data_IF_597619337399
#
_entry.id   IF_597619337399
#
_cell.length_a   1.000
_cell.length_b   1.000
_cell.length_c   1.000
_cell.angle_alpha   90.00
_cell.angle_beta   90.00
_cell.angle_gamma   90.00
#
_symmetry.space_group_name_H-M   'P 1'
#
loop_
_entity.id
_entity.type
_entity.pdbx_description
1 polymer ?
#
# COMPACT_ATOMS: atom_id res chain seq x y z
N UNK A 1 0.93 21.54 -2.70
CA UNK A 1 -0.04 21.54 -1.47
C UNK A 1 -0.57 19.99 -1.03
N UNK A 2 -0.11 19.52 0.06
CA UNK A 2 -0.01 18.36 0.39
C UNK A 2 -0.76 18.76 1.42
N UNK A 3 -1.74 19.68 2.09
CA UNK A 3 -2.43 19.73 3.22
C UNK A 3 -3.86 19.73 2.86
N UNK A 4 -4.10 19.83 1.74
CA UNK A 4 -5.67 19.49 0.78
C UNK A 4 -5.78 18.01 1.42
N UNK A 5 -4.96 17.20 0.91
CA UNK A 5 -4.52 15.65 0.98
C UNK A 5 -4.87 15.14 2.44
N UNK A 6 -3.96 16.04 3.04
CA UNK A 6 -4.41 15.43 4.72
C UNK A 6 -5.17 15.71 5.40
N UNK A 7 -5.73 17.05 4.79
CA UNK A 7 -7.61 17.52 5.40
C UNK A 7 -8.23 15.80 5.04
N UNK A 8 -8.73 16.31 3.79
CA UNK A 8 -8.95 14.68 3.09
C UNK A 8 -9.37 13.54 4.17
N UNK A 9 -7.65 13.29 4.26
CA UNK A 9 -7.77 11.90 5.07
C UNK A 9 -8.25 11.70 6.04
N UNK A 10 -7.78 12.80 7.11
CA UNK A 10 -8.65 12.89 8.33
C UNK A 10 -9.95 12.95 7.93
N UNK A 11 -10.44 13.44 7.57
CA UNK A 11 -12.03 13.73 7.37
C UNK A 11 -12.45 12.13 6.94
N UNK A 12 -11.89 11.48 6.40
CA UNK A 12 -12.55 10.22 5.55
C UNK A 12 -12.44 9.35 7.14
N UNK A 13 -11.20 9.55 7.98
CA UNK A 13 -10.63 8.77 9.11
C UNK A 13 -11.98 8.89 10.21
N UNK A 14 -11.98 10.40 10.41
CA UNK A 14 -12.84 10.97 11.55
C UNK A 14 -14.43 10.41 11.28
N UNK A 15 -15.21 9.82 9.82
CA UNK A 15 -16.09 8.73 9.81
C UNK A 15 -15.95 7.22 9.23
N UNK A 16 -14.94 7.01 9.72
CA UNK A 16 -14.60 5.16 9.49
C UNK A 16 -14.69 4.87 10.74
N UNK A 17 -15.04 3.58 10.79
CA UNK A 17 -14.90 2.46 11.57
C UNK A 17 -14.35 1.19 11.00
N UNK A 18 -13.82 0.83 12.20
CA UNK A 18 -12.85 -0.49 12.20
C UNK A 18 -11.25 -0.21 11.79
N UNK A 19 -10.54 1.15 11.76
CA UNK A 19 -9.47 1.62 11.65
C UNK A 19 -8.74 1.37 12.85
N UNK A 20 -7.90 0.63 12.25
CA UNK A 20 -6.87 0.43 13.48
C UNK A 20 -5.45 1.00 13.66
N UNK A 21 -5.09 1.78 14.95
CA UNK A 21 -4.13 2.81 14.49
C UNK A 21 -3.39 2.06 16.00
N UNK A 22 -2.33 1.98 15.22
CA UNK A 22 -0.81 1.24 16.34
C UNK A 22 0.62 2.63 16.36
N UNK A 23 1.00 2.33 17.42
CA UNK A 23 2.30 3.53 17.44
C UNK A 23 3.44 2.62 16.87
N UNK A 24 4.24 3.64 16.19
CA UNK A 24 5.10 2.57 15.14
C UNK A 24 6.52 2.14 15.71
N UNK A 25 6.41 2.57 17.17
CA UNK A 25 7.64 2.56 17.59
C UNK A 25 8.21 0.65 18.10
N UNK A 26 9.29 0.87 17.30
CA UNK A 26 10.32 -0.82 17.19
C UNK A 26 9.05 -1.52 16.67
N UNK A 27 7.86 -0.59 15.77
CA UNK A 27 7.68 -2.50 15.09
C UNK A 27 8.00 -1.69 13.64
N UNK A 28 7.70 -2.87 12.32
CA UNK A 28 8.01 -2.65 11.07
C UNK A 28 6.47 -2.17 10.28
N UNK A 29 6.93 -1.00 10.23
CA UNK A 29 5.58 -0.53 9.36
C UNK A 29 5.74 -0.92 7.93
N UNK A 30 4.35 -1.53 7.44
CA UNK A 30 3.95 -1.99 6.54
C UNK A 30 3.08 -0.85 5.65
N UNK A 31 3.09 -0.44 4.59
CA UNK A 31 2.46 0.44 3.73
C UNK A 31 1.31 -0.99 2.76
N UNK A 32 -0.09 -0.86 3.40
CA UNK A 32 -0.55 -1.47 2.50
C UNK A 32 -1.32 -0.73 1.31
N UNK A 33 -0.87 -0.65 -0.05
CA UNK A 33 -1.22 0.38 -0.92
C UNK A 33 -2.48 -0.22 -1.63
N UNK A 34 -3.56 0.42 -2.05
CA UNK A 34 -4.49 -0.16 -2.84
C UNK A 34 -4.34 1.46 -4.00
N UNK A 35 -4.04 0.83 -4.86
CA UNK A 35 -3.49 1.79 -6.16
C UNK A 35 -4.88 2.31 -7.14
N UNK A 36 -5.64 2.55 -6.19
CA UNK A 36 -7.10 3.16 -6.62
C UNK A 36 -7.48 4.17 -5.58
N UNK A 37 -8.92 4.53 -6.17
CA UNK A 37 -9.53 5.53 -5.21
C UNK A 37 -9.57 4.69 -4.00
N UNK A 38 -9.55 5.57 -2.58
CA UNK A 38 -10.46 5.06 -1.29
C UNK A 38 -11.72 4.31 -1.50
N UNK A 39 -12.56 5.17 -1.94
CA UNK A 39 -13.86 4.31 -2.25
C UNK A 39 -13.67 3.28 -2.90
N UNK A 40 -12.78 2.55 -3.60
CA UNK A 40 -12.76 1.53 -4.56
C UNK A 40 -12.06 0.94 -3.70
N UNK A 41 -10.96 0.72 -3.11
CA UNK A 41 -10.46 0.17 -2.14
C UNK A 41 -11.31 -0.25 -0.68
N UNK A 42 -11.87 0.83 -0.09
CA UNK A 42 -12.85 0.40 0.91
C UNK A 42 -14.33 -0.78 0.26
N UNK A 43 -14.32 -0.75 -0.79
CA UNK A 43 -15.18 -1.30 -0.84
C UNK A 43 -14.58 -3.49 -1.40
N UNK A 44 -12.97 -3.10 -1.44
CA UNK A 44 -12.11 -4.68 -1.40
C UNK A 44 -11.75 -5.52 -0.06
N UNK A 45 -12.49 -6.33 -0.15
CA UNK A 45 -12.73 -7.32 0.87
C UNK A 45 -11.31 -7.90 1.18
N UNK A 46 -10.78 -8.34 0.27
CA UNK A 46 -9.28 -8.62 0.04
C UNK A 46 -8.19 -7.71 1.03
N UNK A 47 -8.62 -6.34 1.00
CA UNK A 47 -7.80 -5.00 1.11
C UNK A 47 -8.10 -5.65 2.85
N UNK A 48 -9.52 -5.24 3.33
CA UNK A 48 -9.27 -5.60 4.70
C UNK A 48 -9.01 -6.82 5.25
N UNK A 49 -8.64 -7.68 4.81
CA UNK A 49 -8.40 -9.26 5.03
C UNK A 49 -6.89 -8.68 5.17
N UNK A 50 -6.09 -8.19 4.35
CA UNK A 50 -5.09 -8.19 4.44
C UNK A 50 -4.46 -7.44 5.18
N UNK A 51 -5.55 -6.12 5.65
CA UNK A 51 -4.52 -4.76 6.85
C UNK A 51 -5.10 -5.36 7.99
N UNK A 52 -5.97 -6.49 8.21
CA UNK A 52 -6.38 -6.79 9.53
C UNK A 52 -5.32 -7.75 9.80
N UNK A 53 -5.18 -8.74 9.34
CA UNK A 53 -3.98 -10.28 9.14
C UNK A 53 -2.56 -9.10 9.51
N UNK A 54 -2.19 -8.43 9.01
CA UNK A 54 -0.84 -7.28 8.90
C UNK A 54 -0.90 -6.73 10.23
N UNK A 55 -2.06 -5.90 10.29
CA UNK A 55 -2.48 -5.91 12.02
C UNK A 55 -2.57 -7.13 13.51
N UNK A 56 -2.76 -8.01 13.13
CA UNK A 56 -2.76 -9.04 13.98
C UNK A 56 -1.40 -9.43 14.40
N UNK A 57 -0.19 -9.05 13.67
CA UNK A 57 1.02 -9.16 14.19
C UNK A 57 1.07 -8.25 15.18
N UNK A 58 1.82 -8.67 16.30
CA UNK A 58 1.97 -7.47 17.74
C UNK A 58 3.16 -6.49 16.66
N UNK A 59 4.25 -6.91 16.54
CA UNK A 59 5.50 -6.06 15.72
C UNK A 59 5.43 -5.71 14.61
N UNK A 60 4.30 -5.48 14.16
CA UNK A 60 3.88 -5.15 12.71
C UNK A 60 2.73 -3.89 12.60
N UNK A 61 3.18 -2.52 12.02
CA UNK A 61 2.32 -1.61 12.29
C UNK A 61 1.61 -1.45 10.80
N UNK A 62 0.38 -2.02 10.11
CA UNK A 62 -0.16 -1.22 8.95
C UNK A 62 -0.93 -0.37 8.47
N UNK A 63 -0.22 0.30 7.89
CA UNK A 63 -1.01 1.48 7.23
C UNK A 63 -1.70 1.20 5.63
N UNK A 64 -3.04 1.94 5.56
CA UNK A 64 -3.43 1.98 4.27
C UNK A 64 -3.29 3.31 3.40
N UNK A 65 -3.23 3.28 2.31
CA UNK A 65 -2.41 4.26 1.68
C UNK A 65 -3.41 4.03 -0.04
N UNK A 66 -4.03 4.83 -0.90
CA UNK A 66 -4.89 5.07 -1.41
C UNK A 66 -4.48 6.32 -2.38
N UNK A 67 -5.11 5.75 -3.80
CA UNK A 67 -4.34 6.79 -4.88
C UNK A 67 -5.58 7.50 -5.59
N UNK A 68 -6.30 9.01 -5.25
CA UNK A 68 -6.58 9.01 -6.21
C UNK A 68 -6.19 9.88 -7.23
N UNK A 69 -7.58 10.28 -8.56
CA UNK A 69 -6.72 10.78 -9.88
C UNK A 69 -6.45 12.26 -9.52
N UNK A 70 -6.24 12.90 -8.65
CA UNK A 70 -6.04 14.08 -7.75
C UNK A 70 -4.65 13.85 -7.90
N UNK A 71 -4.03 13.24 -7.24
CA UNK A 71 -2.77 13.07 -6.83
C UNK A 71 -1.96 12.75 -8.02
N UNK A 72 -2.45 11.52 -9.35
CA UNK A 72 -1.48 11.76 -10.56
C UNK A 72 -1.51 13.32 -11.22
N UNK A 73 -3.06 14.26 -11.30
CA UNK A 73 -2.76 15.42 -11.49
C UNK A 73 -1.39 16.46 -11.23
N UNK A 74 -1.58 16.17 -9.66
CA UNK A 74 -0.76 17.54 -8.91
C UNK A 74 0.99 16.39 -8.48
N UNK A 75 0.95 15.96 -8.71
CA UNK A 75 2.19 14.66 -8.30
C UNK A 75 2.67 14.71 -7.37
N UNK A 76 1.63 15.02 -6.75
CA UNK A 76 1.56 14.15 -4.81
C UNK A 76 2.03 12.92 -4.15
N UNK A 77 2.90 12.98 -3.02
CA UNK A 77 3.51 12.01 -2.73
C UNK A 77 2.17 10.76 -2.41
N UNK A 78 2.53 9.96 -2.27
CA UNK A 78 1.03 8.80 -1.57
C UNK A 78 1.71 9.15 -0.03
N UNK A 79 0.58 9.49 0.88
CA UNK A 79 0.53 9.32 2.06
C UNK A 79 -0.35 8.50 2.29
N UNK A 80 -0.18 7.63 3.49
CA UNK A 80 -0.79 6.65 4.80
C UNK A 80 -1.75 7.54 5.17
N UNK A 81 -2.99 6.88 4.88
CA UNK A 81 -4.92 7.10 5.77
C UNK A 81 -4.07 7.82 6.80
N UNK A 82 -3.67 6.70 7.97
CA UNK A 82 -3.67 6.96 9.21
C UNK A 82 -2.72 7.89 10.14
N UNK A 83 -1.76 8.02 9.54
CA UNK A 83 -0.64 8.80 10.14
C UNK A 83 -0.36 9.71 9.06
N UNK A 84 -0.64 9.76 7.97
CA UNK A 84 -0.32 10.81 7.14
C UNK A 84 1.23 11.22 6.44
N UNK A 85 1.93 9.63 6.59
CA UNK A 85 3.46 9.57 6.26
C UNK A 85 3.73 8.89 4.80
N UNK A 86 4.99 9.57 4.10
CA UNK A 86 4.76 9.30 2.77
C UNK A 86 5.51 7.86 2.74
N UNK A 87 5.35 7.25 2.09
CA UNK A 87 5.83 5.84 1.25
C UNK A 87 7.05 5.46 1.73
N UNK A 88 7.84 6.52 1.48
CA UNK A 88 9.30 6.20 2.02
C UNK A 88 10.02 6.14 3.03
N UNK A 89 8.75 6.17 4.01
CA UNK A 89 8.99 6.04 5.74
C UNK A 89 8.51 4.92 6.40
N UNK A 90 8.18 4.18 5.41
CA UNK A 90 7.91 2.49 5.72
C UNK A 90 9.06 1.22 5.07
N UNK A 91 8.94 0.77 5.76
CA UNK A 91 10.07 -0.76 5.58
C UNK A 91 9.57 -1.48 4.53
N UNK A 92 8.25 -1.95 4.45
CA UNK A 92 7.61 -2.49 3.11
C UNK A 92 6.95 -1.60 2.80
N UNK A 93 6.27 -1.80 0.76
CA UNK A 93 5.04 -1.15 0.38
C UNK A 93 4.55 -2.71 -0.11
N UNK A 94 3.30 -3.16 0.06
CA UNK A 94 2.58 -3.87 -0.29
C UNK A 94 1.33 -3.50 -1.14
N UNK A 95 1.43 -3.34 -2.40
CA UNK A 95 0.69 -3.44 -3.15
C UNK A 95 -0.42 -4.18 -3.46
N UNK A 96 -2.00 -3.69 -3.17
CA UNK A 96 -2.84 -4.99 -3.57
C UNK A 96 -3.52 -4.63 -4.50
N UNK A 97 -2.73 -5.87 -5.57
CA UNK A 97 -3.74 -4.84 -7.34
C UNK A 97 -4.58 -6.04 -7.33
N UNK A 98 -5.94 -5.17 -7.07
CA UNK A 98 -7.25 -6.36 -7.57
C UNK A 98 -8.12 -6.18 -8.91
N UNK A 99 -7.46 -5.16 -10.08
CA UNK A 99 -8.07 -5.01 -11.15
C UNK A 99 -7.31 -4.86 -12.04
N UNK A 100 -6.77 -4.77 -13.59
CA UNK A 100 -6.14 -4.40 -14.34
C UNK A 100 -6.00 -2.96 -14.71
N UNK A 101 -6.48 -2.37 -14.27
CA UNK A 101 -6.29 -0.79 -14.05
C UNK A 101 -5.41 0.01 -13.60
N UNK A 102 -5.64 -1.03 -12.21
CA UNK A 102 -4.68 -0.79 -11.27
C UNK A 102 -3.19 -0.92 -11.56
N UNK A 103 -2.63 -1.49 -12.60
CA UNK A 103 -1.32 -1.27 -13.17
C UNK A 103 -0.94 0.01 -13.41
N UNK A 104 -1.73 0.72 -13.86
CA UNK A 104 -1.56 2.02 -14.61
C UNK A 104 -0.94 2.65 -13.55
N UNK A 105 -1.53 2.87 -12.52
CA UNK A 105 -1.24 4.18 -11.26
C UNK A 105 0.19 3.33 -10.44
N UNK A 106 0.28 1.94 -10.42
CA UNK A 106 1.94 1.32 -9.51
C UNK A 106 3.00 2.52 -10.37
N UNK A 107 3.49 2.55 -11.33
CA UNK A 107 4.30 3.56 -11.53
C UNK A 107 4.30 5.14 -10.96
N UNK A 108 3.29 5.56 -11.61
CA UNK A 108 2.50 7.08 -10.97
C UNK A 108 2.96 7.14 -9.22
N UNK A 109 2.75 5.88 -8.38
CA UNK A 109 2.85 5.75 -7.37
C UNK A 109 4.19 5.77 -6.66
N UNK A 110 4.86 5.26 -7.27
CA UNK A 110 6.14 4.96 -6.89
C UNK A 110 7.41 6.11 -7.48
N UNK A 111 6.52 6.90 -8.79
CA UNK A 111 7.63 8.19 -9.00
C UNK A 111 7.55 9.63 -7.77
N UNK A 112 5.98 9.41 -7.43
CA UNK A 112 5.53 10.43 -6.60
C UNK A 112 5.90 10.30 -5.18
N UNK A 113 6.10 9.14 -4.95
CA UNK A 113 7.02 8.76 -3.57
C UNK A 113 8.69 9.08 -3.37
N UNK A 114 9.52 9.22 -4.99
CA UNK A 114 10.60 9.25 -4.98
C UNK A 114 11.33 8.07 -4.63
N UNK A 115 10.14 6.85 -5.20
CA UNK A 115 11.23 5.03 -4.61
C UNK A 115 11.30 5.32 -6.09
N UNK A 116 12.42 4.35 -6.64
CA UNK A 116 12.95 3.89 -7.50
C UNK A 116 11.81 2.90 -8.71
N UNK A 117 11.52 3.17 -9.92
CA UNK A 117 11.30 2.64 -10.69
C UNK A 117 11.35 0.82 -10.76
N UNK A 118 12.31 0.50 -11.04
CA UNK A 118 12.75 -0.82 -11.55
C UNK A 118 13.29 -1.74 -10.21
N UNK A 119 13.57 -2.70 -9.98
CA UNK A 119 13.54 -3.58 -8.71
C UNK A 119 15.47 -3.07 -8.75
N UNK A 120 15.87 -3.43 -10.06
CA UNK A 120 17.65 -3.54 -10.14
C UNK A 120 18.12 -1.90 -9.80
N UNK A 121 17.43 -0.94 -9.74
CA UNK A 121 17.44 0.52 -8.84
C UNK A 121 17.18 0.52 -7.31
N UNK A 122 16.97 -0.19 -7.25
CA UNK A 122 16.83 -0.11 -5.26
C UNK A 122 17.84 -0.59 -4.57
N UNK A 123 18.41 0.01 -3.64
CA UNK A 123 19.41 -0.96 -2.53
C UNK A 123 18.54 -1.05 -1.30
N UNK A 124 19.75 -1.26 0.04
CA UNK A 124 19.01 -1.70 1.52
C UNK A 124 18.86 -0.03 1.86
N UNK A 125 18.30 0.95 1.10
CA UNK A 125 18.15 2.19 1.56
C UNK A 125 16.96 2.42 1.46
N UNK A 126 16.30 1.63 0.35
CA UNK A 126 14.67 1.64 0.32
C UNK A 126 13.81 0.61 0.39
N UNK A 127 12.79 1.26 0.71
CA UNK A 127 11.21 0.49 0.94
C UNK A 127 11.66 -1.09 -0.05
N UNK A 128 11.27 -2.28 0.75
CA UNK A 128 10.57 -3.49 -0.11
C UNK A 128 9.41 -3.15 -0.27
N UNK A 129 9.38 -3.67 -2.02
CA UNK A 129 8.22 -3.29 -2.88
C UNK A 129 7.73 -4.65 -3.12
N UNK A 130 6.64 -5.07 -2.92
CA UNK A 130 6.01 -6.11 -3.03
C UNK A 130 4.37 -6.06 -3.77
N UNK A 131 3.85 -7.07 -4.32
CA UNK A 131 2.51 -6.85 -4.91
C UNK A 131 1.89 -8.37 -4.34
N UNK A 132 0.64 -8.23 -4.57
CA UNK A 132 -0.70 -9.57 -4.52
C UNK A 132 -1.61 -8.95 -5.19
N UNK A 133 -2.58 -10.15 -5.16
CA UNK A 133 -4.05 -9.75 -4.98
C UNK A 133 -4.06 -10.74 -6.28
N UNK A 134 -5.59 -10.87 -6.75
CA UNK A 134 -6.09 -11.79 -8.27
C UNK A 134 -5.20 -11.00 -9.49
N UNK A 135 -4.43 -9.86 -9.40
CA UNK A 135 -4.17 -9.79 -11.11
C UNK A 135 -2.79 -10.46 -11.02
N UNK A 136 -1.81 -9.70 -9.80
CA UNK A 136 -0.36 -10.86 -9.61
C UNK A 136 -0.84 -12.26 -10.06
N UNK A 137 -1.60 -12.76 -8.99
CA UNK A 137 -1.65 -13.77 -9.63
C UNK A 137 -2.10 -14.77 -10.56
N UNK A 138 -2.61 -13.76 -11.31
CA UNK A 138 -3.39 -14.25 -12.77
C UNK A 138 -2.22 -13.98 -13.88
N UNK A 139 -1.44 -13.14 -14.01
CA UNK A 139 -0.25 -12.31 -14.49
C UNK A 139 0.54 -11.55 -14.05
N UNK A 140 1.84 -11.92 -13.42
CA UNK A 140 2.79 -11.24 -12.65
C UNK A 140 3.74 -10.52 -13.65
N UNK A 141 3.70 -11.41 -15.11
CA UNK A 141 5.15 -10.65 -15.69
C UNK A 141 4.72 -9.13 -16.12
N UNK A 142 3.39 -8.38 -16.36
CA UNK A 142 4.03 -7.05 -16.87
C UNK A 142 4.15 -6.43 -15.66
N UNK A 143 3.94 -6.32 -14.71
CA UNK A 143 4.61 -5.69 -13.70
C UNK A 143 6.03 -6.22 -12.77
N UNK A 144 6.84 -7.46 -13.09
CA UNK A 144 7.55 -7.83 -12.65
C UNK A 144 8.99 -7.42 -12.24
N UNK A 145 9.28 -6.36 -13.42
CA UNK A 145 10.17 -5.76 -13.34
C UNK A 145 10.52 -4.30 -11.91
N UNK A 146 9.39 -4.27 -11.65
CA UNK A 146 8.77 -2.73 -10.31
C UNK A 146 9.39 -3.76 -9.37
N UNK A 147 8.75 -4.98 -8.76
CA UNK A 147 8.53 -5.37 -7.36
C UNK A 147 10.24 -6.65 -7.49
N UNK A 148 9.81 -6.46 -5.90
CA UNK A 148 10.89 -6.85 -5.10
C UNK A 148 10.69 -8.76 -4.58
N UNK A 149 9.24 -9.05 -4.49
CA UNK A 149 8.43 -9.76 -4.55
C UNK A 149 6.86 -9.27 -5.06
N UNK A 150 6.59 -10.67 -5.87
CA UNK A 150 5.44 -11.01 -6.27
C UNK A 150 4.76 -12.20 -5.33
N UNK A 151 3.80 -11.89 -4.65
CA UNK A 151 3.02 -13.09 -3.76
C UNK A 151 1.55 -13.34 -4.87
N UNK A 152 2.14 -14.94 -5.00
CA UNK A 152 1.15 -15.61 -5.60
C UNK A 152 0.24 -16.44 -4.99
N UNK A 153 -0.99 -16.05 -5.01
CA UNK A 153 -2.18 -17.05 -4.09
C UNK A 153 -2.67 -16.07 -3.17
N UNK A 154 -3.35 -16.59 -1.81
CA UNK A 154 -3.97 -15.74 -1.12
C UNK A 154 -2.77 -15.79 -0.13
N UNK A 155 -3.25 -14.28 0.18
CA UNK A 155 -2.44 -13.56 1.09
C UNK A 155 -2.13 -14.80 2.62
N UNK A 156 -3.65 -15.18 3.07
CA UNK A 156 -3.44 -16.05 4.09
C UNK A 156 -2.62 -17.39 4.17
N UNK A 157 -2.59 -18.11 2.51
CA UNK A 157 -1.06 -18.96 2.56
C UNK A 157 -0.36 -18.74 2.45
N UNK A 158 0.80 -17.38 2.44
CA UNK A 158 1.77 -17.02 2.37
C UNK A 158 2.43 -17.09 3.35
N UNK A 159 1.12 -15.82 4.70
CA UNK A 159 1.68 -15.59 6.40
C UNK A 159 1.00 -16.40 7.20
N UNK A 160 2.07 -16.74 7.73
CA UNK A 160 2.25 -17.89 9.14
C UNK A 160 0.73 -17.67 9.58
N UNK A 161 -0.10 -18.48 10.12
CA UNK A 161 -1.16 -18.55 10.70
C UNK A 161 -0.68 -18.23 12.10
N UNK A 162 -1.99 -17.60 12.89
CA UNK A 162 -1.94 -17.01 14.35
C UNK A 162 -2.34 -18.71 14.80
N UNK A 163 -1.30 -18.93 15.26
CA UNK A 163 -1.20 -20.08 16.76
C UNK A 163 -1.35 -19.38 18.09
#
# INVERSE_FOLDING_TARGET
>A
MSWDAIKKARRCLSREQGTIIKDWGGRIPVALVYPNSYYTGMSNLGVHTVYRLLNSYPDVVCERVFWERENSATKLPALSLESQRPLSHFAVIAFSISYELDYLNVVPILKASGIPLYVADRDERHPLVIAGGPCITANPLPLSPFFDCLCIGEAESILPALH
#
